data_IF_245870422248
#
_entry.id   IF_245870422248
#
_cell.length_a   1.000
_cell.length_b   1.000
_cell.length_c   1.000
_cell.angle_alpha   90.00
_cell.angle_beta   90.00
_cell.angle_gamma   90.00
#
_symmetry.space_group_name_H-M   'P 1'
#
loop_
_entity.id
_entity.type
_entity.pdbx_description
1 polymer ?
#
# COMPACT_ATOMS: atom_id res chain seq x y z
N UNK A 1 -27.94 -15.51 30.61
CA UNK A 1 -27.80 -16.31 29.18
C UNK A 1 -26.10 -15.08 29.16
N UNK A 2 -25.47 -15.88 28.89
CA UNK A 2 -23.96 -15.59 29.14
C UNK A 2 -23.50 -15.44 27.58
N UNK A 3 -23.81 -14.38 27.13
CA UNK A 3 -23.56 -14.22 25.31
C UNK A 3 -21.47 -14.29 25.34
N UNK A 4 -21.53 -15.21 25.35
CA UNK A 4 -20.11 -15.46 24.63
C UNK A 4 -19.81 -15.09 23.42
N UNK A 5 -19.33 -13.63 23.59
CA UNK A 5 -18.62 -13.03 22.68
C UNK A 5 -17.41 -14.23 21.84
N UNK A 6 -18.12 -14.74 21.01
CA UNK A 6 -17.16 -15.81 20.21
C UNK A 6 -15.88 -14.71 19.04
N UNK A 7 -14.61 -14.70 20.51
CA UNK A 7 -13.83 -14.00 19.53
C UNK A 7 -13.52 -14.59 18.10
N UNK A 8 -14.08 -14.59 17.27
CA UNK A 8 -13.31 -14.80 15.65
C UNK A 8 -12.20 -15.88 15.54
N UNK A 9 -11.97 -16.92 15.27
CA UNK A 9 -10.69 -17.34 15.28
C UNK A 9 -9.90 -16.53 14.54
N UNK A 10 -8.59 -16.76 15.06
CA UNK A 10 -7.59 -16.47 13.98
C UNK A 10 -6.99 -17.11 12.82
N UNK A 11 -6.58 -16.05 11.75
CA UNK A 11 -6.14 -16.43 10.53
C UNK A 11 -5.38 -17.60 10.84
N UNK A 12 -4.72 -17.97 9.66
CA UNK A 12 -3.38 -18.51 9.73
C UNK A 12 -2.40 -17.85 9.04
N UNK A 13 -1.20 -17.84 9.76
CA UNK A 13 -0.09 -17.14 9.63
C UNK A 13 0.10 -16.58 8.31
N UNK A 14 -0.04 -17.57 7.73
CA UNK A 14 0.39 -17.69 6.26
C UNK A 14 -0.37 -16.76 5.56
N UNK A 15 -1.86 -16.17 5.95
CA UNK A 15 -2.63 -15.12 5.24
C UNK A 15 -2.31 -14.01 5.36
N UNK A 16 -1.44 -13.98 6.87
CA UNK A 16 -1.27 -12.69 6.81
C UNK A 16 0.47 -11.88 6.56
N UNK A 17 1.10 -13.10 5.90
CA UNK A 17 2.61 -12.90 5.35
C UNK A 17 2.06 -12.82 3.60
N UNK A 18 0.98 -13.23 3.31
CA UNK A 18 0.72 -12.81 1.93
C UNK A 18 -0.12 -11.52 1.45
N UNK A 19 -0.74 -10.91 2.80
CA UNK A 19 -1.43 -9.38 2.64
C UNK A 19 -0.02 -8.60 3.03
N UNK A 20 1.05 -8.69 3.86
CA UNK A 20 1.91 -8.41 3.93
C UNK A 20 3.12 -8.24 3.00
N UNK A 21 3.04 -9.49 2.04
CA UNK A 21 3.77 -9.28 1.01
C UNK A 21 3.26 -8.62 -0.51
N UNK A 22 1.49 -8.61 -0.55
CA UNK A 22 0.93 -8.04 -1.69
C UNK A 22 0.95 -5.96 -0.92
N UNK A 23 0.76 -5.54 0.42
CA UNK A 23 1.36 -4.13 0.68
C UNK A 23 2.98 -3.74 0.12
N UNK A 24 4.21 -5.01 0.57
CA UNK A 24 5.56 -4.41 0.27
C UNK A 24 5.62 -4.68 -1.51
N UNK A 25 4.94 -5.62 -2.04
CA UNK A 25 5.31 -5.26 -3.52
C UNK A 25 4.51 -4.04 -4.00
N UNK A 26 3.19 -3.59 -4.15
CA UNK A 26 2.37 -2.25 -4.17
C UNK A 26 3.34 -1.10 -3.52
N UNK A 27 4.23 -0.66 -2.63
CA UNK A 27 5.35 -0.29 -2.02
C UNK A 27 6.22 -0.14 -2.56
N UNK A 28 6.54 -1.37 -2.92
CA UNK A 28 8.18 -1.42 -4.24
C UNK A 28 7.71 -0.74 -5.54
N UNK A 29 7.12 -1.00 -5.91
CA UNK A 29 6.48 -0.74 -7.45
C UNK A 29 6.19 0.87 -7.34
N UNK A 30 5.68 1.28 -6.25
CA UNK A 30 5.26 2.86 -7.02
C UNK A 30 6.89 3.34 -6.04
N UNK A 31 7.44 3.00 -5.19
CA UNK A 31 9.32 3.74 -4.67
C UNK A 31 10.02 3.33 -6.04
N UNK A 32 9.85 2.60 -6.35
CA UNK A 32 10.68 2.62 -7.76
C UNK A 32 10.50 3.48 -8.98
N UNK A 33 8.96 3.73 -9.18
CA UNK A 33 8.45 4.47 -10.20
C UNK A 33 9.16 5.67 -9.55
N UNK A 34 8.35 6.26 -8.78
CA UNK A 34 8.95 7.69 -7.45
C UNK A 34 10.51 8.08 -7.62
N UNK A 35 11.56 6.85 -7.59
CA UNK A 35 12.67 6.91 -7.02
C UNK A 35 13.32 7.17 -8.40
N UNK A 36 12.78 6.33 -9.73
CA UNK A 36 13.01 6.50 -11.51
C UNK A 36 12.83 8.30 -11.50
N UNK A 37 11.41 8.93 -11.06
CA UNK A 37 10.90 10.41 -11.45
C UNK A 37 12.03 11.60 -10.62
N UNK A 38 12.21 10.60 -9.20
CA UNK A 38 12.94 11.73 -8.32
C UNK A 38 15.05 11.59 -9.13
N UNK A 39 15.18 10.94 -9.09
CA UNK A 39 16.52 10.63 -9.03
C UNK A 39 17.15 9.88 -11.20
N UNK A 40 16.28 9.79 -11.81
CA UNK A 40 16.51 9.26 -12.71
C UNK A 40 17.17 10.28 -14.32
N UNK A 41 16.79 11.28 -13.94
CA UNK A 41 16.64 12.28 -15.33
C UNK A 41 17.57 13.41 -14.34
N UNK A 42 18.79 13.88 -14.28
CA UNK A 42 19.14 14.59 -13.86
C UNK A 42 19.63 15.99 -14.61
N UNK A 43 19.34 16.26 -15.94
CA UNK A 43 19.56 16.88 -17.12
C UNK A 43 18.41 17.01 -18.16
N UNK A 44 17.18 17.79 -16.84
CA UNK A 44 16.11 17.88 -18.10
C UNK A 44 16.10 19.60 -18.01
N UNK A 45 16.68 20.02 -17.68
CA UNK A 45 16.65 22.10 -17.67
C UNK A 45 15.80 22.50 -17.09
N UNK A 46 14.70 22.76 -17.99
CA UNK A 46 12.98 23.61 -17.36
C UNK A 46 12.25 22.41 -16.97
N UNK A 47 12.86 21.30 -17.19
CA UNK A 47 11.51 20.26 -16.77
C UNK A 47 11.75 20.16 -15.49
N UNK A 48 13.44 19.85 -15.00
CA UNK A 48 13.53 19.23 -13.63
C UNK A 48 12.38 19.52 -12.25
N UNK A 49 11.54 20.23 -12.44
CA UNK A 49 10.80 20.43 -11.01
C UNK A 49 9.65 19.84 -11.23
N UNK A 50 9.24 19.20 -13.06
CA UNK A 50 7.75 18.93 -13.08
C UNK A 50 8.24 17.69 -13.10
N UNK A 51 9.33 17.06 -13.40
CA UNK A 51 10.09 15.60 -13.35
C UNK A 51 9.85 15.44 -11.69
N UNK A 52 10.02 16.36 -11.22
CA UNK A 52 10.42 15.77 -9.30
C UNK A 52 9.27 16.01 -8.70
N UNK A 53 8.42 16.91 -9.14
CA UNK A 53 7.00 16.99 -8.66
C UNK A 53 6.23 15.52 -9.02
N UNK A 54 6.60 14.90 -9.99
CA UNK A 54 5.65 13.64 -10.52
C UNK A 54 6.65 12.36 -9.44
N UNK A 55 7.59 12.78 -9.04
CA UNK A 55 8.24 11.60 -8.37
C UNK A 55 7.70 11.52 -6.90
N UNK A 56 7.03 12.74 -6.68
CA UNK A 56 6.45 12.79 -5.49
C UNK A 56 5.07 12.50 -5.12
N UNK A 57 4.38 12.80 -6.73
CA UNK A 57 2.73 12.57 -6.88
C UNK A 57 2.93 10.92 -7.01
N UNK A 58 3.96 10.31 -7.67
CA UNK A 58 3.85 9.15 -7.89
C UNK A 58 4.38 8.17 -6.02
N UNK A 59 4.65 9.04 -5.28
CA UNK A 59 5.08 8.26 -4.14
C UNK A 59 4.40 8.39 -3.16
N UNK A 60 3.10 9.76 -3.47
CA UNK A 60 1.85 9.95 -2.87
C UNK A 60 0.60 8.77 -3.12
N UNK A 61 0.66 8.66 -4.63
CA UNK A 61 -0.28 7.69 -5.07
C UNK A 61 0.24 6.34 -4.27
N UNK A 62 1.24 6.15 -4.67
CA UNK A 62 2.04 4.66 -3.89
C UNK A 62 1.05 4.33 -2.53
N UNK A 63 1.51 5.04 -1.27
CA UNK A 63 1.11 5.40 -0.43
C UNK A 63 -0.55 5.41 -0.25
N UNK A 64 -0.95 6.14 -0.94
CA UNK A 64 -2.52 6.30 -0.74
C UNK A 64 -2.80 4.71 -1.66
N UNK A 65 -2.07 4.41 -2.23
CA UNK A 65 -2.92 2.50 -2.83
C UNK A 65 -2.48 1.38 -1.97
N UNK A 66 -1.64 1.63 -1.27
CA UNK A 66 -1.04 0.61 -0.17
C UNK A 66 -2.56 1.29 1.13
N UNK A 67 -2.60 2.38 1.28
CA UNK A 67 -3.48 2.81 2.19
C UNK A 67 -5.07 1.73 2.18
N UNK A 68 -5.38 2.36 0.83
CA UNK A 68 -6.21 1.52 -0.02
C UNK A 68 -6.63 0.02 0.40
N UNK A 69 -5.99 -0.59 -0.01
CA UNK A 69 -5.40 -1.94 0.20
C UNK A 69 -5.67 -2.55 1.42
N UNK A 70 -5.43 -1.71 2.47
CA UNK A 70 -4.85 -2.02 3.29
C UNK A 70 -6.79 -1.70 4.12
N UNK A 71 -7.57 -0.66 4.25
CA UNK A 71 -9.15 -0.10 4.22
C UNK A 71 -9.39 -1.48 3.30
N UNK A 72 -9.65 -1.74 2.58
CA UNK A 72 -10.07 -3.26 1.55
C UNK A 72 -9.96 -4.38 2.62
N UNK A 73 -8.98 -4.31 2.93
CA UNK A 73 -8.47 -6.14 3.98
C UNK A 73 -9.48 -5.79 4.87
N UNK A 74 -9.08 -4.98 5.88
CA UNK A 74 -10.17 -4.48 7.08
C UNK A 74 -11.51 -5.00 6.49
N UNK A 75 -11.93 -4.14 5.67
CA UNK A 75 -13.72 -4.17 6.10
C UNK A 75 -14.10 -5.75 5.11
N UNK A 76 -13.18 -6.29 3.93
CA UNK A 76 -13.23 -7.57 3.84
C UNK A 76 -13.13 -9.10 5.38
N UNK A 77 -11.72 -8.66 5.99
CA UNK A 77 -12.12 -9.07 7.73
C UNK A 77 -13.36 -9.17 8.49
N UNK A 78 -13.98 -7.85 8.63
CA UNK A 78 -15.10 -7.72 9.03
C UNK A 78 -16.44 -8.19 8.48
N UNK A 79 -16.62 -8.26 7.37
CA UNK A 79 -17.49 -9.18 6.50
C UNK A 79 -17.92 -10.60 6.51
N UNK A 80 -16.30 -11.33 6.65
CA UNK A 80 -15.96 -12.31 7.04
C UNK A 80 -16.36 -13.04 8.54
N UNK A 81 -16.34 -11.87 9.31
CA UNK A 81 -16.19 -12.26 10.90
C UNK A 81 -18.09 -11.93 11.21
N UNK A 82 -18.94 -10.92 10.46
CA UNK A 82 -19.87 -11.08 11.01
C UNK A 82 -21.34 -11.82 10.00
#
# INVERSE_FOLDING_TARGET
MTDQSSIPDSLPVQAYIEDGARLAAILLVWGIISAFFTYGLTELGIFEQLWFQLGELFALVGVLNATLYLGYRVVDYWRATA
#
